data_IF_691608256727
#
_entry.id   IF_691608256727
#
_cell.length_a   1.000
_cell.length_b   1.000
_cell.length_c   1.000
_cell.angle_alpha   90.00
_cell.angle_beta   90.00
_cell.angle_gamma   90.00
#
_symmetry.space_group_name_H-M   'P 1'
#
loop_
_entity.id
_entity.type
_entity.pdbx_description
1 polymer ?
#
# COMPACT_ATOMS: atom_id res chain seq x y z
N UNK A 1 -0.99 6.73 7.69
CA UNK A 1 -0.67 5.14 7.40
C UNK A 1 -2.09 4.09 7.36
N UNK A 2 -2.13 3.91 6.39
CA UNK A 2 -3.20 3.18 6.31
C UNK A 2 -3.20 1.09 6.27
N UNK A 3 -1.97 1.10 5.76
CA UNK A 3 -1.30 -0.01 6.07
C UNK A 3 -0.20 -0.04 6.36
N UNK A 4 0.52 -0.93 6.91
CA UNK A 4 2.15 -1.32 7.04
C UNK A 4 2.67 -2.85 6.81
N UNK A 5 3.91 -2.90 6.43
CA UNK A 5 4.34 -4.48 5.86
C UNK A 5 4.50 -4.90 6.77
N UNK A 6 4.19 -5.99 6.73
CA UNK A 6 4.24 -7.22 7.60
C UNK A 6 2.97 -7.50 9.07
N UNK A 7 1.85 -6.24 8.72
CA UNK A 7 0.59 -6.64 9.17
C UNK A 7 -0.52 -7.42 8.91
N UNK A 8 -0.56 -8.66 9.51
CA UNK A 8 -2.09 -9.27 9.00
C UNK A 8 -3.09 -8.77 8.86
N UNK A 9 -3.26 -9.66 7.29
CA UNK A 9 -4.67 -8.57 6.18
C UNK A 9 -5.58 -8.98 7.03
N UNK A 10 -7.06 -8.07 7.67
CA UNK A 10 -7.69 -8.20 8.12
C UNK A 10 -8.90 -7.80 6.99
N UNK A 11 -8.47 -7.42 5.49
CA UNK A 11 -9.35 -6.71 5.02
C UNK A 11 -8.96 -6.18 3.87
N UNK A 12 -9.76 -5.90 2.14
CA UNK A 12 -9.58 -5.21 0.73
C UNK A 12 -9.57 -3.90 1.48
N UNK A 13 -9.54 -2.74 0.66
CA UNK A 13 -9.34 -1.69 0.81
C UNK A 13 -9.87 -0.71 -0.46
N UNK A 14 -11.01 -0.45 -0.72
CA UNK A 14 -11.32 0.19 -1.80
C UNK A 14 -10.91 1.86 -1.82
N UNK A 15 -10.63 2.67 -2.45
CA UNK A 15 -9.90 3.76 -3.03
C UNK A 15 -10.93 4.50 -3.42
N UNK A 16 -11.72 5.83 -2.57
CA UNK A 16 -12.68 6.71 -2.49
C UNK A 16 -12.16 7.49 -3.19
N UNK A 17 -11.21 8.14 -2.86
CA UNK A 17 -10.97 9.81 -3.11
C UNK A 17 -9.60 9.99 -2.44
N UNK A 18 -8.38 11.22 -2.91
CA UNK A 18 -7.51 11.12 -2.78
C UNK A 18 -6.11 10.66 -3.57
N UNK A 19 -4.81 10.46 -2.87
CA UNK A 19 -4.41 9.80 -3.59
C UNK A 19 -2.92 9.03 -2.40
N UNK A 20 -2.85 7.87 -2.94
CA UNK A 20 -2.26 6.66 -1.94
C UNK A 20 -0.69 6.66 -2.56
N UNK A 21 0.10 6.39 -1.76
CA UNK A 21 1.46 6.02 -2.39
C UNK A 21 1.41 4.30 -1.30
N UNK A 22 2.22 3.67 -2.49
CA UNK A 22 2.58 2.57 -1.68
C UNK A 22 3.89 2.04 -1.59
N UNK A 23 4.92 1.70 -1.17
CA UNK A 23 6.00 1.37 -0.68
C UNK A 23 6.25 -0.10 -0.14
N UNK A 24 7.35 -0.63 0.12
CA UNK A 24 8.14 -1.96 0.39
C UNK A 24 9.36 -1.77 1.09
N UNK A 25 10.03 -2.08 2.07
CA UNK A 25 10.97 -2.11 2.54
C UNK A 25 11.77 -3.46 1.88
N UNK A 26 12.48 -2.87 0.90
CA UNK A 26 13.65 -3.62 0.61
C UNK A 26 14.80 -3.61 1.29
N UNK A 27 15.46 -5.04 1.42
CA UNK A 27 16.22 -5.35 1.93
C UNK A 27 17.56 -4.46 2.43
N UNK A 28 17.64 -3.74 1.69
CA UNK A 28 18.91 -2.23 1.86
C UNK A 28 18.99 -1.46 2.69
N UNK A 29 17.28 -1.12 3.44
CA UNK A 29 17.16 -0.39 4.69
C UNK A 29 16.37 1.01 3.81
N UNK A 30 16.06 1.40 2.52
CA UNK A 30 15.28 1.80 2.19
C UNK A 30 14.11 1.60 1.32
N UNK A 31 12.63 2.31 1.71
CA UNK A 31 11.70 2.32 1.37
C UNK A 31 12.00 1.95 -0.28
N UNK A 32 11.58 1.41 -0.83
CA UNK A 32 11.05 1.19 -2.43
C UNK A 32 9.75 1.77 -3.04
N UNK A 33 9.72 2.71 -3.16
CA UNK A 33 8.36 3.54 -4.07
C UNK A 33 7.66 2.04 -5.24
N UNK A 34 7.10 1.53 -4.84
CA UNK A 34 5.96 0.46 -5.99
C UNK A 34 5.33 1.42 -6.84
N UNK A 35 4.56 2.17 -6.35
CA UNK A 35 3.39 2.96 -7.15
C UNK A 35 2.42 4.00 -6.49
N UNK A 36 1.93 4.77 -7.30
CA UNK A 36 1.00 5.75 -6.69
C UNK A 36 -0.41 5.13 -7.28
N UNK A 37 -1.60 5.34 -6.27
CA UNK A 37 -3.20 5.50 -6.91
C UNK A 37 -3.72 6.53 -6.74
N UNK A 38 -4.71 6.67 -7.78
CA UNK A 38 -6.11 7.18 -7.83
C UNK A 38 -7.39 6.06 -7.22
N UNK A 39 -7.84 7.27 -7.27
CA UNK A 39 -9.67 6.63 -6.79
C UNK A 39 -9.87 5.73 -7.65
N UNK A 40 -10.68 4.53 -6.91
CA UNK A 40 -11.20 3.49 -7.71
C UNK A 40 -10.16 2.67 -7.59
N UNK A 41 -8.92 2.31 -7.15
CA UNK A 41 -7.93 1.37 -6.58
C UNK A 41 -8.46 0.52 -5.71
N UNK A 42 -8.06 -1.21 -5.63
CA UNK A 42 -7.98 -1.75 -4.42
C UNK A 42 -6.35 -1.84 -3.65
N UNK A 43 -6.78 -2.23 -2.92
CA UNK A 43 -5.51 -2.75 -1.47
C UNK A 43 -6.01 -3.94 -0.51
N UNK A 44 -4.38 -4.28 -0.45
CA UNK A 44 -4.90 -5.50 0.62
C UNK A 44 -5.05 -6.67 0.15
N UNK A 45 -3.91 -7.00 -0.96
CA UNK A 45 -4.11 -8.38 -1.29
C UNK A 45 -2.42 -8.55 -1.33
N UNK A 46 -0.93 -9.12 -1.66
CA UNK A 46 -0.08 -8.78 -1.85
C UNK A 46 0.89 -8.00 -2.04
N UNK A 47 1.28 -6.83 -1.35
CA UNK A 47 1.95 -5.95 -1.65
C UNK A 47 2.91 -5.35 -0.93
#
# INVERSE_FOLDING_TARGET
MILHEGDELDGIYFQVEGRIKVSSSVGTGKPLLLRFCSPLSLFGDIE
#
